data_IF_017538374122
#
_entry.id   IF_017538374122
#
_cell.length_a   1.000
_cell.length_b   1.000
_cell.length_c   1.000
_cell.angle_alpha   90.00
_cell.angle_beta   90.00
_cell.angle_gamma   90.00
#
_symmetry.space_group_name_H-M   'P 1'
#
loop_
_entity.id
_entity.type
_entity.pdbx_description
1 polymer ?
#
# COMPACT_ATOMS: atom_id res chain seq x y z
N UNK A 1 -5.07 -19.54 -10.02
CA UNK A 1 -4.65 -20.57 -10.86
C UNK A 1 -5.62 -21.23 -11.84
N UNK A 2 -5.01 -21.40 -13.08
CA UNK A 2 -5.95 -22.23 -13.85
C UNK A 2 -6.33 -23.79 -13.29
N UNK A 3 -5.63 -24.75 -12.97
CA UNK A 3 -5.52 -25.42 -12.23
C UNK A 3 -7.28 -25.43 -11.40
N UNK A 4 -7.38 -24.62 -10.28
CA UNK A 4 -8.67 -24.25 -9.88
C UNK A 4 -9.71 -24.00 -10.66
N UNK A 5 -9.68 -22.94 -11.33
CA UNK A 5 -10.63 -22.65 -12.51
C UNK A 5 -11.29 -24.13 -13.08
N UNK A 6 -10.23 -25.03 -13.46
CA UNK A 6 -10.87 -25.96 -14.02
C UNK A 6 -11.77 -27.04 -13.13
N UNK A 7 -10.95 -27.33 -12.21
CA UNK A 7 -11.59 -27.72 -11.21
C UNK A 7 -12.86 -27.49 -10.69
N UNK A 8 -13.16 -25.60 -10.48
CA UNK A 8 -14.23 -25.30 -10.51
C UNK A 8 -15.59 -25.44 -10.98
N UNK A 9 -15.08 -25.46 -12.58
CA UNK A 9 -15.94 -25.81 -13.49
C UNK A 9 -16.40 -27.16 -13.61
N UNK A 10 -16.03 -28.34 -13.28
CA UNK A 10 -15.83 -29.36 -13.67
C UNK A 10 -16.60 -29.82 -11.92
N UNK A 11 -16.78 -28.97 -10.87
CA UNK A 11 -17.12 -29.85 -9.77
C UNK A 11 -18.97 -29.04 -9.79
N UNK A 12 -18.93 -27.87 -10.84
CA UNK A 12 -20.15 -27.13 -11.04
C UNK A 12 -20.75 -27.85 -12.08
N UNK A 13 -19.92 -28.50 -12.80
CA UNK A 13 -20.79 -28.87 -14.63
C UNK A 13 -20.91 -30.15 -14.61
N UNK A 14 -20.56 -30.98 -13.75
CA UNK A 14 -19.91 -32.49 -13.52
C UNK A 14 -18.90 -33.19 -14.72
N UNK A 15 -18.47 -31.83 -15.72
CA UNK A 15 -17.54 -32.12 -16.94
C UNK A 15 -16.07 -32.67 -16.41
N UNK A 16 -15.12 -33.53 -17.29
CA UNK A 16 -14.38 -33.84 -17.16
C UNK A 16 -13.27 -32.87 -17.73
N UNK A 17 -12.80 -31.86 -17.81
CA UNK A 17 -12.18 -30.99 -18.52
C UNK A 17 -11.07 -31.12 -17.84
N UNK A 18 -9.38 -31.07 -19.02
CA UNK A 18 -8.29 -31.71 -18.54
C UNK A 18 -6.95 -30.03 -18.68
N UNK A 19 -6.64 -29.80 -17.91
CA UNK A 19 -5.29 -28.81 -18.32
C UNK A 19 -4.44 -29.16 -19.30
N UNK A 20 -3.97 -28.21 -20.32
CA UNK A 20 -2.76 -28.93 -21.44
C UNK A 20 -3.45 -29.04 -22.70
N UNK A 21 -4.72 -29.69 -22.60
CA UNK A 21 -5.27 -29.86 -24.08
C UNK A 21 -6.11 -29.20 -24.88
N UNK A 22 -5.82 -28.67 -26.25
CA UNK A 22 -6.89 -27.57 -26.93
C UNK A 22 -8.11 -27.83 -26.81
N UNK A 23 -8.77 -29.05 -27.17
CA UNK A 23 -10.19 -29.73 -27.15
C UNK A 23 -10.62 -29.10 -25.72
N UNK A 24 -10.04 -29.68 -24.91
CA UNK A 24 -10.69 -29.19 -23.52
C UNK A 24 -10.93 -27.83 -23.06
N UNK A 25 -9.48 -27.17 -23.55
CA UNK A 25 -9.46 -25.72 -23.19
C UNK A 25 -10.93 -25.06 -24.19
N UNK A 26 -10.95 -25.59 -25.51
CA UNK A 26 -12.58 -24.83 -26.04
C UNK A 26 -13.62 -25.33 -25.42
N UNK A 27 -13.76 -26.52 -25.14
CA UNK A 27 -15.14 -27.08 -24.06
C UNK A 27 -15.20 -26.30 -22.89
N UNK A 28 -14.04 -25.81 -22.32
CA UNK A 28 -14.12 -25.31 -21.17
C UNK A 28 -14.70 -23.53 -21.26
N UNK A 29 -13.89 -22.80 -22.23
CA UNK A 29 -14.10 -22.12 -22.81
C UNK A 29 -15.57 -21.99 -23.42
N UNK A 30 -16.11 -22.69 -24.11
CA UNK A 30 -17.76 -22.67 -24.43
C UNK A 30 -18.82 -22.41 -23.74
N UNK A 31 -18.36 -23.71 -22.14
CA UNK A 31 -19.21 -24.02 -21.23
C UNK A 31 -19.42 -22.73 -20.07
N UNK A 32 -18.08 -21.88 -20.00
CA UNK A 32 -18.04 -20.62 -19.65
C UNK A 32 -18.93 -19.56 -20.08
N UNK A 33 -19.06 -19.46 -21.35
CA UNK A 33 -19.70 -19.02 -22.46
C UNK A 33 -21.36 -19.04 -21.95
N UNK A 34 -21.70 -20.26 -22.14
CA UNK A 34 -23.22 -20.89 -22.28
C UNK A 34 -23.50 -20.45 -20.38
N UNK A 35 -23.00 -20.86 -19.52
CA UNK A 35 -23.00 -20.28 -17.85
C UNK A 35 -23.07 -18.62 -18.10
N UNK A 36 -22.42 -18.19 -18.93
CA UNK A 36 -22.67 -16.54 -18.93
C UNK A 36 -23.71 -16.22 -18.76
N UNK A 37 -24.45 -16.80 -20.50
CA UNK A 37 -25.62 -16.66 -21.24
C UNK A 37 -26.86 -17.22 -20.42
N UNK A 38 -26.27 -18.12 -19.54
CA UNK A 38 -27.75 -18.72 -18.65
C UNK A 38 -27.89 -17.79 -17.69
N UNK A 39 -26.89 -17.17 -16.98
CA UNK A 39 -27.21 -16.79 -15.82
C UNK A 39 -26.68 -14.85 -15.48
N UNK A 40 -27.28 -14.43 -16.66
CA UNK A 40 -26.94 -13.28 -17.45
C UNK A 40 -27.08 -12.10 -16.36
N UNK A 41 -28.34 -12.57 -15.00
CA UNK A 41 -29.16 -11.58 -14.71
C UNK A 41 -28.01 -11.69 -13.33
N UNK A 42 -27.62 -12.84 -12.31
CA UNK A 42 -26.32 -13.06 -11.87
C UNK A 42 -25.04 -12.38 -12.26
N UNK A 43 -24.43 -12.68 -13.26
CA UNK A 43 -23.44 -12.77 -13.78
C UNK A 43 -22.87 -11.63 -14.52
N UNK A 44 -22.19 -10.59 -14.07
CA UNK A 44 -21.58 -9.53 -15.59
C UNK A 44 -21.50 -10.24 -16.68
N UNK A 45 -21.77 -9.72 -17.65
CA UNK A 45 -21.42 -9.60 -19.35
C UNK A 45 -19.77 -10.43 -19.32
N UNK A 46 -18.52 -10.17 -18.36
CA UNK A 46 -17.42 -10.40 -18.29
C UNK A 46 -17.12 -11.92 -17.92
N UNK A 47 -16.57 -12.52 -18.81
CA UNK A 47 -15.90 -14.15 -18.12
C UNK A 47 -15.11 -14.29 -17.08
N UNK A 48 -14.42 -12.65 -16.70
CA UNK A 48 -13.62 -12.57 -15.42
C UNK A 48 -14.20 -12.87 -14.66
N UNK A 49 -15.97 -12.52 -14.02
CA UNK A 49 -16.36 -12.84 -13.19
C UNK A 49 -17.05 -14.53 -12.81
N UNK A 50 -17.06 -15.10 -14.00
CA UNK A 50 -17.43 -16.51 -14.44
C UNK A 50 -15.77 -17.09 -13.71
N UNK A 51 -14.65 -16.41 -14.39
CA UNK A 51 -13.73 -17.45 -13.85
C UNK A 51 -13.44 -17.20 -12.30
N UNK A 52 -13.52 -15.99 -11.86
CA UNK A 52 -13.68 -15.81 -10.36
C UNK A 52 -14.31 -17.00 -9.35
N UNK A 53 -15.66 -17.20 -9.79
CA UNK A 53 -16.68 -17.94 -9.41
C UNK A 53 -16.23 -19.82 -9.28
N UNK A 54 -15.84 -19.93 -10.67
CA UNK A 54 -15.13 -21.17 -10.98
C UNK A 54 -13.54 -21.64 -10.26
N UNK A 55 -12.98 -20.44 -9.79
CA UNK A 55 -11.61 -20.66 -9.06
C UNK A 55 -11.94 -20.22 -7.52
N UNK A 56 -13.10 -19.91 -6.91
CA UNK A 56 -13.40 -19.92 -5.45
C UNK A 56 -14.00 -21.38 -5.07
N UNK A 57 -14.88 -21.91 -6.41
CA UNK A 57 -15.43 -23.31 -6.27
C UNK A 57 -14.38 -24.07 -6.17
N UNK A 58 -13.60 -24.11 -7.07
CA UNK A 58 -12.28 -25.07 -6.99
C UNK A 58 -11.11 -24.90 -6.56
N UNK A 59 -11.04 -23.97 -5.34
CA UNK A 59 -10.13 -24.07 -4.61
C UNK A 59 -10.98 -23.90 -3.64
N UNK A 60 -12.00 -24.68 -3.11
CA UNK A 60 -12.59 -24.70 -1.66
C UNK A 60 -13.31 -23.46 -0.86
N UNK A 61 -12.99 -22.10 -1.84
CA UNK A 61 -13.94 -21.65 -1.18
C UNK A 61 -15.33 -20.81 -1.26
N UNK A 62 -15.81 -21.81 -1.72
CA UNK A 62 -17.56 -21.68 -2.09
C UNK A 62 -17.47 -23.36 -2.00
N UNK A 63 -18.43 -24.04 -0.92
CA UNK A 63 -19.11 -25.46 -2.00
C UNK A 63 -20.05 -25.45 -2.19
N UNK A 64 -20.39 -26.12 -3.21
CA UNK A 64 -21.46 -26.34 -3.69
C UNK A 64 -22.29 -27.55 -2.88
N UNK A 65 -23.69 -26.69 -2.83
CA UNK A 65 -24.45 -27.97 -1.44
C UNK A 65 -24.59 -28.82 -2.50
N UNK A 66 -24.60 -30.43 -2.07
CA UNK A 66 -25.20 -31.65 -2.71
C UNK A 66 -27.14 -31.77 -2.23
N UNK A 67 -27.37 -32.17 -3.84
CA UNK A 67 -28.90 -32.34 -3.11
C UNK A 67 -29.05 -33.49 -2.18
N UNK A 68 -28.42 -33.81 -1.93
CA UNK A 68 -29.03 -34.25 -0.37
C UNK A 68 -28.93 -33.65 0.47
N UNK A 69 -27.95 -32.75 0.81
CA UNK A 69 -27.85 -31.72 1.93
C UNK A 69 -28.81 -31.05 2.70
N UNK A 70 -29.97 -31.18 1.55
CA UNK A 70 -31.70 -30.38 1.58
C UNK A 70 -31.56 -28.89 1.74
N UNK A 71 -32.72 -28.43 2.47
CA UNK A 71 -32.99 -26.72 2.58
C UNK A 71 -31.69 -26.55 3.68
N UNK A 72 -31.49 -27.23 4.80
CA UNK A 72 -30.71 -26.62 6.16
C UNK A 72 -29.07 -26.56 4.84
N UNK A 73 -28.59 -27.67 4.31
CA UNK A 73 -27.44 -27.07 3.42
C UNK A 73 -27.36 -26.20 2.90
N UNK A 74 -28.41 -25.72 2.27
CA UNK A 74 -28.75 -24.27 1.06
C UNK A 74 -28.53 -22.79 2.05
N UNK A 75 -29.08 -23.36 3.38
CA UNK A 75 -29.29 -21.91 4.25
C UNK A 75 -27.68 -21.80 4.55
N UNK A 76 -27.30 -22.56 5.18
CA UNK A 76 -25.77 -23.21 5.66
C UNK A 76 -24.59 -22.11 4.52
N UNK A 77 -24.86 -22.69 3.33
CA UNK A 77 -23.73 -22.32 2.11
C UNK A 77 -24.19 -20.78 1.88
N UNK A 78 -25.37 -20.61 1.82
CA UNK A 78 -25.55 -19.09 1.86
C UNK A 78 -25.10 -18.00 2.93
N UNK A 79 -25.62 -18.16 3.88
CA UNK A 79 -24.63 -17.78 4.74
C UNK A 79 -23.32 -17.41 5.35
N UNK A 80 -22.71 -18.59 4.64
CA UNK A 80 -21.14 -18.38 4.28
C UNK A 80 -21.08 -17.59 3.34
N UNK A 81 -21.62 -17.40 2.80
CA UNK A 81 -21.01 -16.68 1.22
C UNK A 81 -21.85 -15.36 1.66
N UNK A 82 -22.65 -15.25 2.46
CA UNK A 82 -22.90 -13.64 3.02
C UNK A 82 -22.00 -13.20 3.76
N UNK A 83 -21.49 -14.03 5.02
CA UNK A 83 -20.24 -13.55 5.74
C UNK A 83 -19.13 -13.15 5.37
N UNK A 84 -18.79 -14.21 4.02
CA UNK A 84 -17.23 -13.51 3.87
C UNK A 84 -17.38 -12.78 2.58
N UNK A 85 -19.21 -12.20 2.28
CA UNK A 85 -18.95 -10.81 1.30
C UNK A 85 -18.64 -9.82 2.37
N UNK A 86 -19.96 -9.42 3.61
CA UNK A 86 -19.61 -8.48 4.38
C UNK A 86 -18.03 -8.29 4.72
N UNK A 87 -17.35 -9.66 5.24
CA UNK A 87 -16.13 -9.09 5.48
C UNK A 87 -15.37 -9.06 4.28
N UNK A 88 -15.36 -9.07 3.37
CA UNK A 88 -14.79 -8.47 2.56
C UNK A 88 -15.08 -7.44 2.13
N UNK A 89 -16.47 -6.73 2.02
CA UNK A 89 -16.27 -5.35 2.27
C UNK A 89 -15.79 -4.21 3.41
N UNK A 90 -16.13 -4.97 4.32
CA UNK A 90 -15.24 -4.37 6.07
C UNK A 90 -13.76 -4.40 5.63
N UNK A 91 -13.37 -5.46 5.08
CA UNK A 91 -11.90 -5.05 4.53
C UNK A 91 -11.24 -4.10 3.56
N UNK A 92 -12.25 -3.62 2.85
CA UNK A 92 -11.85 -2.80 1.42
C UNK A 92 -12.07 -1.32 2.18
N UNK A 93 -13.18 -1.42 2.67
CA UNK A 93 -13.53 -0.10 3.76
C UNK A 93 -12.55 0.57 4.59
N UNK A 94 -12.14 -0.55 5.11
CA UNK A 94 -10.55 -0.23 6.16
C UNK A 94 -9.74 0.09 5.04
N UNK A 95 -9.28 -0.66 4.15
CA UNK A 95 -8.41 -0.07 2.85
C UNK A 95 -8.11 1.05 2.72
N UNK A 96 -9.72 1.66 2.42
CA UNK A 96 -10.30 2.54 1.31
C UNK A 96 -9.65 3.65 2.80
N UNK A 97 -10.12 3.63 4.12
CA UNK A 97 -9.86 4.34 5.10
C UNK A 97 -8.28 4.70 5.27
N UNK A 98 -7.34 3.84 5.10
CA UNK A 98 -5.98 3.56 5.45
C UNK A 98 -5.58 4.53 4.50
N UNK A 99 -5.81 4.44 3.37
CA UNK A 99 -5.25 5.00 2.14
C UNK A 99 -5.68 6.65 2.11
N UNK A 100 -6.50 7.00 2.47
CA UNK A 100 -7.37 8.49 2.67
C UNK A 100 -6.51 9.13 3.95
N UNK A 101 -5.59 8.22 4.70
CA UNK A 101 -5.33 8.77 5.97
C UNK A 101 -3.85 8.98 5.44
N UNK A 102 -3.30 8.23 5.19
CA UNK A 102 -2.14 7.75 4.71
C UNK A 102 -1.69 9.14 2.97
N UNK A 103 -2.68 9.35 2.90
CA UNK A 103 -2.42 10.81 1.24
C UNK A 103 -2.80 11.87 2.47
N UNK A 104 -3.38 11.79 3.53
CA UNK A 104 -3.81 12.89 4.37
C UNK A 104 -2.23 13.48 5.27
N UNK A 105 -1.80 12.82 5.64
CA UNK A 105 0.00 12.56 6.30
C UNK A 105 0.81 13.57 5.20
N UNK A 106 1.04 12.63 4.11
CA UNK A 106 1.57 13.01 3.11
C UNK A 106 1.34 14.40 2.79
N UNK A 107 -0.21 14.63 2.56
CA UNK A 107 -0.53 16.27 2.38
C UNK A 107 0.31 17.21 3.64
N UNK A 108 -0.21 16.73 4.85
CA UNK A 108 0.27 17.56 6.06
C UNK A 108 1.89 17.60 5.76
N UNK A 109 2.77 16.44 5.88
CA UNK A 109 4.28 16.88 5.68
C UNK A 109 4.81 17.63 4.20
N UNK A 110 4.22 17.61 3.56
CA UNK A 110 4.01 18.61 1.83
C UNK A 110 4.07 20.04 2.24
N UNK A 111 3.38 20.07 3.14
CA UNK A 111 2.36 22.06 3.16
C UNK A 111 3.31 21.91 4.82
N UNK A 112 3.83 21.41 5.31
CA UNK A 112 4.38 21.80 6.14
C UNK A 112 6.01 22.28 5.63
N UNK A 113 6.99 21.14 4.59
CA UNK A 113 7.75 21.47 4.15
C UNK A 113 7.73 22.57 2.89
N UNK A 114 6.53 22.89 2.31
CA UNK A 114 6.45 24.29 1.81
C UNK A 114 6.51 25.27 2.50
N UNK A 115 5.74 25.44 4.11
CA UNK A 115 6.19 26.34 4.53
C UNK A 115 7.33 26.83 5.31
N UNK A 116 8.06 25.56 5.35
CA UNK A 116 9.57 26.03 5.91
C UNK A 116 10.92 26.76 4.69
N UNK A 117 10.17 26.48 3.67
CA UNK A 117 10.56 26.90 2.50
C UNK A 117 11.67 25.80 1.95
N UNK A 118 11.43 24.62 1.80
CA UNK A 118 11.90 23.60 1.22
C UNK A 118 10.98 23.04 -0.35
N UNK A 119 11.88 22.96 -1.20
CA UNK A 119 11.18 22.27 -2.62
C UNK A 119 10.56 20.72 -1.87
N UNK A 120 9.72 20.30 -2.28
CA UNK A 120 8.82 18.68 -1.59
C UNK A 120 9.00 17.94 -2.97
N UNK A 121 9.48 16.75 -2.53
CA UNK A 121 8.93 15.33 -4.01
C UNK A 121 8.08 14.72 -2.80
N UNK A 122 7.50 13.90 -4.12
CA UNK A 122 5.97 12.76 -3.43
C UNK A 122 6.48 11.81 -4.12
N UNK A 123 6.37 10.61 -3.65
CA UNK A 123 6.19 9.03 -4.47
C UNK A 123 5.75 9.50 -5.54
N UNK A 124 6.59 9.03 -6.14
CA UNK A 124 5.92 8.51 -8.01
C UNK A 124 4.59 7.98 -8.14
N UNK A 125 4.54 6.59 -7.59
CA UNK A 125 3.04 6.16 -7.03
C UNK A 125 1.93 6.73 -6.79
N UNK A 126 2.23 8.11 -5.62
CA UNK A 126 1.24 8.58 -5.22
C UNK A 126 1.04 10.28 -5.69
N UNK A 127 1.42 10.38 -6.77
CA UNK A 127 2.05 11.88 -7.04
C UNK A 127 0.45 12.70 -7.32
N UNK A 128 -0.57 11.44 -7.88
CA UNK A 128 -1.58 11.86 -8.71
C UNK A 128 -2.96 11.62 -7.45
N UNK A 129 -2.37 11.20 -6.50
CA UNK A 129 -3.66 11.38 -5.21
C UNK A 129 -3.76 12.61 -4.74
N UNK A 130 -5.47 12.76 -5.28
CA UNK A 130 -6.68 14.04 -4.29
C UNK A 130 -6.02 14.50 -2.75
N UNK A 131 -5.75 15.62 -2.72
CA UNK A 131 -5.57 16.24 -1.44
C UNK A 131 -6.11 17.64 -1.15
N UNK A 132 -7.71 17.63 -0.59
CA UNK A 132 -7.57 19.42 -0.77
C UNK A 132 -8.19 19.40 -1.61
N UNK A 133 -8.98 18.62 -2.68
CA UNK A 133 -9.45 18.65 -4.04
C UNK A 133 -8.11 19.01 -5.14
N UNK A 134 -6.82 19.15 -5.00
CA UNK A 134 -5.91 19.16 -5.58
C UNK A 134 -5.18 18.07 -6.36
N UNK A 135 -3.93 17.70 -6.91
CA UNK A 135 -3.13 16.98 -6.77
C UNK A 135 -2.37 16.78 -5.47
N UNK A 136 -2.12 15.35 -4.94
CA UNK A 136 -0.42 15.84 -3.80
C UNK A 136 0.67 16.23 -4.38
N UNK A 137 1.13 16.20 -5.37
CA UNK A 137 2.05 17.15 -6.10
C UNK A 137 1.92 18.03 -6.49
N UNK A 138 0.77 18.73 -6.31
CA UNK A 138 0.52 20.30 -6.76
C UNK A 138 2.07 20.93 -6.32
N UNK A 139 2.41 21.90 -7.11
CA UNK A 139 3.71 22.68 -6.80
C UNK A 139 5.02 22.23 -5.67
N UNK A 140 5.09 20.44 -6.46
CA UNK A 140 6.20 19.97 -6.38
C UNK A 140 6.93 19.78 -7.05
N UNK A 141 8.09 18.84 -6.69
CA UNK A 141 9.38 18.80 -7.97
C UNK A 141 8.46 17.57 -8.66
N UNK A 142 8.96 17.73 -10.27
CA UNK A 142 8.59 17.02 -10.73
C UNK A 142 9.72 15.81 -11.10
N UNK A 143 10.69 16.35 -10.82
CA UNK A 143 12.05 14.83 -10.99
C UNK A 143 12.82 15.12 -9.88
N UNK A 144 13.67 14.39 -9.30
CA UNK A 144 14.49 14.22 -7.77
C UNK A 144 15.42 14.67 -8.35
N UNK A 145 16.58 15.47 -7.65
CA UNK A 145 17.84 16.11 -8.13
C UNK A 145 19.02 15.21 -8.02
N UNK A 146 19.38 15.77 -9.81
CA UNK A 146 20.35 15.05 -10.12
C UNK A 146 21.60 14.07 -9.66
N UNK A 147 22.07 14.44 -8.65
CA UNK A 147 22.65 13.08 -8.13
C UNK A 147 21.82 11.54 -7.69
N UNK A 148 21.09 12.07 -7.57
CA UNK A 148 19.90 10.81 -7.16
C UNK A 148 19.85 10.24 -8.91
N UNK A 149 19.12 11.00 -9.36
CA UNK A 149 18.58 10.65 -11.19
C UNK A 149 19.76 9.76 -11.96
N UNK A 150 21.31 9.96 -11.59
CA UNK A 150 22.33 8.85 -12.07
C UNK A 150 22.86 7.92 -11.25
N UNK A 151 21.77 7.64 -10.17
CA UNK A 151 22.42 6.17 -9.23
C UNK A 151 21.59 4.99 -9.63
N UNK A 152 22.00 4.61 -9.46
CA UNK A 152 20.82 2.39 -9.11
C UNK A 152 20.00 3.16 -8.23
N UNK A 153 19.81 3.66 -7.53
CA UNK A 153 18.78 4.01 -6.53
C UNK A 153 17.96 4.71 -6.49
N UNK A 154 17.72 5.33 -7.78
CA UNK A 154 16.98 6.09 -7.73
C UNK A 154 15.37 5.50 -8.13
N UNK A 155 15.35 4.45 -8.70
CA UNK A 155 14.05 3.62 -8.79
C UNK A 155 13.21 3.36 -7.00
N UNK A 156 14.32 3.06 -5.95
CA UNK A 156 13.86 3.10 -4.82
C UNK A 156 13.60 4.35 -4.26
N UNK A 157 14.42 5.18 -4.22
CA UNK A 157 14.37 6.55 -3.49
C UNK A 157 13.15 7.54 -4.58
N UNK A 158 12.60 7.36 -5.51
CA UNK A 158 11.88 7.76 -6.13
C UNK A 158 10.25 7.09 -5.40
N UNK A 159 10.03 6.29 -4.77
CA UNK A 159 9.30 5.82 -3.94
C UNK A 159 9.33 5.90 -2.61
N UNK A 160 10.06 6.57 -2.19
CA UNK A 160 9.80 7.59 -0.56
C UNK A 160 8.86 8.66 -0.61
N UNK A 161 8.07 8.29 0.19
CA UNK A 161 6.69 9.31 0.72
C UNK A 161 6.58 10.21 0.44
N UNK A 162 7.67 11.10 1.02
CA UNK A 162 8.17 12.99 0.94
C UNK A 162 9.21 13.04 1.12
N UNK A 163 10.47 13.42 0.39
CA UNK A 163 11.12 13.91 0.82
C UNK A 163 10.78 15.68 0.57
N UNK A 164 11.82 16.46 1.65
CA UNK A 164 12.47 17.77 1.39
C UNK A 164 13.63 18.24 0.82
N UNK A 165 13.77 18.79 0.12
CA UNK A 165 14.93 19.44 -0.66
C UNK A 165 15.63 21.09 -0.18
N UNK A 166 16.78 21.16 0.27
CA UNK A 166 17.22 22.27 0.14
C UNK A 166 16.83 23.50 -1.30
N UNK A 167 16.39 24.33 -1.44
CA UNK A 167 16.03 24.97 -2.28
C UNK A 167 17.45 25.48 -2.39
N UNK A 168 18.61 25.78 -1.56
CA UNK A 168 20.20 26.47 -2.05
C UNK A 168 20.99 25.19 -2.86
N UNK A 169 20.66 23.84 -1.97
CA UNK A 169 22.08 23.36 -2.28
C UNK A 169 21.34 22.07 -3.38
N UNK A 170 20.27 21.84 -3.54
CA UNK A 170 19.49 20.74 -3.65
C UNK A 170 19.42 19.44 -3.19
N UNK A 171 20.31 19.24 -2.20
CA UNK A 171 20.50 18.50 -1.53
C UNK A 171 19.03 17.80 -0.60
N UNK A 172 18.49 16.45 -0.66
CA UNK A 172 17.74 15.79 0.39
C UNK A 172 18.04 16.65 1.75
N UNK A 173 17.22 17.40 2.61
CA UNK A 173 17.52 17.51 4.53
C UNK A 173 16.31 16.55 5.07
N UNK A 174 15.50 16.25 4.53
CA UNK A 174 14.55 14.88 5.15
C UNK A 174 13.95 13.88 4.40
N UNK A 175 13.83 12.55 5.00
CA UNK A 175 12.71 11.80 4.31
C UNK A 175 12.09 11.37 5.26
N UNK A 176 10.71 10.90 4.99
CA UNK A 176 9.56 10.55 5.44
C UNK A 176 9.08 9.39 4.90
N UNK A 177 8.67 8.43 5.72
CA UNK A 177 7.81 7.36 5.24
C UNK A 177 6.65 7.24 6.11
N UNK A 178 5.51 7.01 5.76
CA UNK A 178 4.24 7.16 6.31
C UNK A 178 3.91 5.53 6.46
N UNK A 179 3.97 4.95 7.32
CA UNK A 179 3.42 3.50 7.93
C UNK A 179 1.94 3.61 8.45
N UNK A 180 1.01 3.42 7.93
CA UNK A 180 0.25 3.12 8.51
C UNK A 180 -0.65 1.62 8.76
N UNK A 181 -0.70 0.97 7.72
CA UNK A 181 -0.58 -0.28 9.00
C UNK A 181 -0.05 -0.85 8.00
N UNK A 182 0.94 -0.72 7.12
CA UNK A 182 1.49 -2.02 6.21
C UNK A 182 3.29 -2.13 7.38
N UNK A 183 3.45 -3.22 6.40
CA UNK A 183 5.21 -3.79 7.01
C UNK A 183 5.98 -2.00 6.79
N UNK A 184 6.60 -2.17 8.18
CA UNK A 184 7.69 -0.63 8.16
C UNK A 184 9.42 -1.29 7.24
N UNK A 185 8.80 -2.66 6.50
CA UNK A 185 10.25 -3.13 6.10
C UNK A 185 10.52 -2.41 4.92
N UNK A 186 9.95 -2.35 4.17
CA UNK A 186 10.04 -0.95 2.96
C UNK A 186 10.43 -0.06 2.78
N UNK A 187 9.70 1.21 3.93
CA UNK A 187 10.06 2.12 4.39
C UNK A 187 11.98 2.38 4.81
N UNK A 188 12.33 1.98 5.74
CA UNK A 188 13.58 1.41 6.00
C UNK A 188 14.33 1.00 4.73
N UNK A 189 14.32 0.09 4.29
CA UNK A 189 14.87 -0.11 3.12
C UNK A 189 15.14 0.91 2.23
N UNK A 190 13.87 1.46 1.73
CA UNK A 190 14.31 3.02 0.44
C UNK A 190 15.10 3.93 1.55
N UNK A 191 14.83 4.14 2.86
CA UNK A 191 15.71 5.36 3.79
C UNK A 191 17.10 4.73 3.74
N UNK A 192 18.03 3.73 4.03
CA UNK A 192 18.64 3.22 3.78
C UNK A 192 19.64 3.21 2.15
N UNK A 193 18.84 3.02 1.35
CA UNK A 193 19.33 2.93 0.16
C UNK A 193 19.73 4.64 -0.48
N UNK A 194 18.25 5.67 -0.01
CA UNK A 194 18.68 7.04 0.35
C UNK A 194 20.48 7.34 0.81
N UNK A 195 20.36 6.74 2.18
CA UNK A 195 21.54 6.82 3.41
C UNK A 195 22.57 6.53 2.61
N UNK A 196 22.86 4.92 1.90
CA UNK A 196 24.13 4.39 1.78
C UNK A 196 24.56 4.76 -0.15
N UNK A 197 23.35 4.45 -0.80
CA UNK A 197 23.63 5.01 -2.52
C UNK A 197 23.42 6.15 -2.62
N UNK A 198 23.71 7.51 -1.89
CA UNK A 198 23.66 8.43 -2.27
C UNK A 198 24.46 9.14 -1.70
N UNK A 199 25.62 9.23 -1.29
CA UNK A 199 26.71 9.65 -0.21
C UNK A 199 26.42 11.69 0.07
N UNK A 200 25.86 12.04 -0.59
CA UNK A 200 25.59 13.67 -0.48
C UNK A 200 24.45 13.62 0.29
N UNK A 201 23.52 12.72 0.29
CA UNK A 201 22.62 12.97 1.07
C UNK A 201 22.42 11.96 2.51
N UNK A 202 23.50 11.34 2.76
CA UNK A 202 23.41 10.79 4.06
C UNK A 202 23.54 11.38 5.37
N UNK A 203 23.73 13.15 5.06
CA UNK A 203 23.15 13.71 6.30
C UNK A 203 21.93 14.17 6.32
N UNK A 204 20.89 13.45 5.62
CA UNK A 204 19.07 13.76 5.58
C UNK A 204 19.07 13.12 6.84
N UNK A 205 17.62 13.94 7.64
CA UNK A 205 17.14 13.46 8.66
C UNK A 205 15.83 12.04 8.10
N UNK A 206 15.86 11.23 8.89
CA UNK A 206 15.06 10.25 8.58
C UNK A 206 13.33 10.00 9.32
N UNK A 207 12.51 10.02 9.18
CA UNK A 207 11.86 10.39 9.97
C UNK A 207 10.75 9.00 9.23
N UNK A 208 10.20 8.01 10.31
CA UNK A 208 9.01 6.96 10.17
C UNK A 208 7.46 7.89 11.03
N UNK A 209 7.06 7.91 10.32
CA UNK A 209 5.60 8.89 10.34
C UNK A 209 4.57 7.85 10.68
N UNK A 210 3.99 7.62 11.59
CA UNK A 210 3.46 6.36 12.19
C UNK A 210 2.18 6.91 12.71
N UNK A 211 0.57 5.83 13.05
CA UNK A 211 -0.18 6.10 14.37
C UNK A 211 0.52 6.10 15.67
N UNK A 212 0.21 6.73 16.76
CA UNK A 212 0.83 6.89 17.97
C UNK A 212 0.87 5.48 18.27
N UNK A 213 -0.32 4.87 18.26
CA UNK A 213 -0.07 3.33 19.09
C UNK A 213 0.45 2.15 18.33
N UNK A 214 1.52 2.52 17.66
CA UNK A 214 2.39 2.01 16.43
C UNK A 214 3.92 2.50 16.69
N UNK A 215 4.02 3.22 17.67
CA UNK A 215 5.27 3.42 18.43
C UNK A 215 6.27 2.47 19.00
N UNK A 216 5.45 1.50 19.67
CA UNK A 216 6.12 0.40 20.50
C UNK A 216 6.49 -0.43 19.45
N UNK A 217 5.74 -0.80 18.58
CA UNK A 217 6.16 -1.95 17.03
C UNK A 217 7.06 -1.14 16.28
N UNK A 218 6.79 -0.23 16.03
CA UNK A 218 8.38 0.18 15.08
C UNK A 218 9.88 0.48 16.12
N UNK A 219 9.30 0.69 17.35
CA UNK A 219 10.93 0.08 18.29
C UNK A 219 11.33 -1.48 18.10
N UNK A 220 10.47 -2.51 18.37
CA UNK A 220 10.72 -3.22 18.70
C UNK A 220 11.26 -3.86 16.88
N UNK A 221 10.64 -3.46 16.18
CA UNK A 221 11.65 -3.67 14.65
C UNK A 221 12.48 -3.42 14.73
N UNK A 222 13.07 -1.83 14.94
CA UNK A 222 14.74 -1.38 14.76
C UNK A 222 15.41 -2.22 15.72
N UNK A 223 14.56 -2.86 16.82
CA UNK A 223 15.65 -3.37 17.93
C UNK A 223 16.66 -4.74 16.64
N UNK A 224 15.84 -5.40 15.56
CA UNK A 224 16.17 -6.47 15.31
C UNK A 224 17.76 -6.45 14.75
N UNK A 225 18.46 -7.25 15.20
CA UNK A 225 19.73 -7.14 14.32
C UNK A 225 20.34 -6.78 12.99
N UNK A 226 19.04 -7.25 12.36
CA UNK A 226 19.15 -6.94 10.82
C UNK A 226 19.13 -5.47 10.45
N UNK A 227 18.69 -4.66 11.35
CA UNK A 227 18.56 -3.12 11.20
C UNK A 227 19.52 -2.20 11.95
N UNK A 228 20.78 -3.31 12.36
CA UNK A 228 21.83 -3.06 13.30
C UNK A 228 22.81 -1.61 12.43
N UNK A 229 22.72 -1.75 11.13
CA UNK A 229 23.03 -0.57 10.67
C UNK A 229 21.90 0.84 10.19
N UNK A 230 21.20 0.42 10.69
CA UNK A 230 19.97 1.46 10.52
C UNK A 230 19.81 2.42 12.04
N UNK A 231 20.38 1.73 13.22
CA UNK A 231 20.99 2.66 13.83
C UNK A 231 22.21 3.73 13.83
N UNK A 232 22.87 3.36 12.76
CA UNK A 232 23.86 4.51 12.41
C UNK A 232 23.36 5.33 11.66
N UNK A 233 22.24 5.69 11.25
CA UNK A 233 21.18 6.71 10.68
C UNK A 233 20.47 7.01 12.06
N UNK A 234 20.56 8.61 11.91
CA UNK A 234 19.42 9.38 13.00
C UNK A 234 18.11 8.95 12.37
N UNK A 235 17.32 7.68 12.56
CA UNK A 235 15.74 7.50 12.38
C UNK A 235 15.31 7.97 13.00
N UNK A 236 13.91 8.23 12.97
CA UNK A 236 13.26 9.15 13.84
C UNK A 236 11.54 8.69 14.12
N UNK A 237 11.06 8.53 15.04
CA UNK A 237 9.37 8.07 15.04
C UNK A 237 8.60 9.46 15.11
N UNK A 238 7.75 9.75 14.17
CA UNK A 238 6.90 11.27 14.56
C UNK A 238 5.57 10.64 14.44
N UNK A 239 4.83 10.50 15.59
CA UNK A 239 3.12 10.57 15.54
C UNK A 239 2.71 11.55 14.94
N UNK A 240 1.82 10.52 14.80
CA UNK A 240 0.46 11.25 13.88
C UNK A 240 -0.05 12.31 15.01
N UNK A 241 -0.05 12.34 16.02
CA UNK A 241 -0.66 13.25 17.09
C UNK A 241 0.07 14.44 16.69
N UNK A 242 1.42 14.07 17.29
CA UNK A 242 2.70 15.26 17.74
C UNK A 242 2.58 15.78 15.98
N UNK A 243 2.36 15.28 15.08
CA UNK A 243 2.41 15.94 13.55
C UNK A 243 1.25 17.10 13.62
N UNK A 244 0.14 16.33 13.64
CA UNK A 244 -1.33 17.01 13.47
C UNK A 244 -1.58 18.44 14.46
N UNK A 245 -0.96 18.43 15.55
CA UNK A 245 -1.07 18.87 16.72
C UNK A 245 -0.08 20.29 16.85
N UNK A 246 1.18 20.38 15.93
CA UNK A 246 2.18 21.03 15.95
C UNK A 246 2.32 21.64 14.44
N UNK A 247 2.13 21.01 13.76
CA UNK A 247 2.42 21.19 12.04
C UNK A 247 1.92 22.91 11.63
N UNK A 248 1.11 23.24 12.34
CA UNK A 248 0.55 24.85 11.72
C UNK A 248 1.82 25.95 12.34
N UNK A 249 2.12 25.39 14.01
CA UNK A 249 2.86 26.53 14.74
C UNK A 249 4.16 26.54 14.72
N UNK A 250 4.72 24.84 13.88
CA UNK A 250 5.74 25.12 13.14
C UNK A 250 6.06 25.42 11.55
N UNK A 251 5.34 25.30 11.13
CA UNK A 251 5.09 25.55 9.74
C UNK A 251 5.12 27.58 9.64
N UNK A 252 4.35 28.11 10.47
CA UNK A 252 4.23 29.37 11.14
C UNK A 252 5.87 30.24 11.55
N UNK A 253 6.12 29.40 12.44
CA UNK A 253 7.05 29.92 13.66
C UNK A 253 8.26 29.58 13.43
N UNK A 254 8.64 28.23 12.79
CA UNK A 254 9.87 26.88 12.55
C UNK A 254 10.34 28.10 11.70
N UNK A 255 11.87 27.45 11.93
CA UNK A 255 12.87 27.29 10.87
C UNK A 255 13.59 26.28 10.75
N UNK A 256 14.09 25.66 9.42
CA UNK A 256 14.86 23.94 9.11
C UNK A 256 13.99 23.22 9.65
N UNK A 257 14.95 22.43 10.02
CA UNK A 257 13.93 21.05 10.33
C UNK A 257 14.00 21.09 12.00
N UNK A 258 14.37 21.98 13.09
CA UNK A 258 14.46 22.21 15.01
C UNK A 258 12.95 21.41 15.02
N UNK A 259 12.00 22.00 14.67
CA UNK A 259 10.57 21.94 15.07
C UNK A 259 10.00 20.09 15.13
N UNK A 260 10.20 19.72 13.70
CA UNK A 260 9.90 18.57 13.72
C UNK A 260 11.17 17.22 14.24
N UNK A 261 12.34 17.83 14.52
CA UNK A 261 12.97 16.72 15.41
C UNK A 261 12.43 17.18 17.05
N UNK A 262 11.82 18.23 17.29
CA UNK A 262 11.44 18.67 18.65
C UNK A 262 10.16 17.47 18.98
N UNK A 263 9.43 17.63 18.07
CA UNK A 263 8.03 16.24 18.46
C UNK A 263 8.53 15.18 17.83
N UNK A 264 9.97 14.97 17.34
CA UNK A 264 9.77 13.17 17.16
C UNK A 264 10.44 13.08 18.01
N UNK A 265 10.64 11.18 18.33
CA UNK A 265 11.57 10.74 19.31
C UNK A 265 12.30 9.64 18.62
N UNK A 266 13.98 9.63 18.64
CA UNK A 266 15.12 8.95 18.18
C UNK A 266 14.03 7.38 18.52
N UNK A 267 14.84 6.79 17.22
CA UNK A 267 14.63 5.72 17.25
C UNK A 267 15.77 4.76 17.60
N UNK A 268 17.09 5.10 17.17
CA UNK A 268 18.36 4.47 18.04
C UNK A 268 18.42 4.25 18.88
N UNK A 269 18.72 2.94 19.98
CA UNK A 269 19.32 3.60 21.39
C UNK A 269 20.84 4.00 21.41
#
# INVERSE_FOLDING_TARGET
>A
SNTAIIKGYNLLTGANVKLGRWPDYLALRQGMLSLTAQHRALLSNDLGAVAGLLFDIGSGRYVIPQASDGEAGWQAALAQIHAESEASKKALAVAQENDLTHTEIQGWLRDLGKALGYDIWIASNDKNRLYLGARLSEGCLDSLPNPIRSNGAVDTVSLIDVLWVSKESGKIVAAFEVEHSTSIYSGIVRMLDLALGVPEHAGAAFFLVAPDVREQDVRSQFARPAFSRVSELDVRYLGYSQLKQHKEAIGRFGSGLKGVIAISAGLAQ
#
